data_IF_218976970891
#
_entry.id   IF_218976970891
#
_cell.length_a   1.000
_cell.length_b   1.000
_cell.length_c   1.000
_cell.angle_alpha   90.00
_cell.angle_beta   90.00
_cell.angle_gamma   90.00
#
_symmetry.space_group_name_H-M   'P 1'
#
loop_
_entity.id
_entity.type
_entity.pdbx_description
1 polymer ?
#
# COMPACT_ATOMS: atom_id res chain seq x y z
N UNK A 1 -12.54 19.67 1.34
CA UNK A 1 -13.19 18.22 0.78
C UNK A 1 -11.90 17.29 1.43
N UNK A 2 -12.65 16.26 1.65
CA UNK A 2 -11.67 14.88 2.23
C UNK A 2 -11.39 14.21 0.89
N UNK A 3 -10.08 13.98 0.77
CA UNK A 3 -9.34 13.65 -0.74
C UNK A 3 -10.08 11.74 -0.61
N UNK A 4 -9.99 11.40 -1.36
CA UNK A 4 -10.93 10.03 -1.98
C UNK A 4 -9.99 9.28 -1.55
N UNK A 5 -9.96 7.73 -0.61
CA UNK A 5 -9.12 6.85 -0.35
C UNK A 5 -8.71 6.05 -1.68
N UNK A 6 -7.48 6.09 -1.51
CA UNK A 6 -7.16 4.53 -2.82
C UNK A 6 -6.10 3.60 -2.34
N UNK A 7 -6.49 2.39 -1.72
CA UNK A 7 -5.19 1.43 -1.90
C UNK A 7 -4.50 1.45 -3.14
N UNK A 8 -2.82 1.56 -2.78
CA UNK A 8 -1.93 1.23 -3.17
C UNK A 8 -1.72 -0.46 -3.69
N UNK A 9 -1.50 -1.19 -4.09
CA UNK A 9 -1.43 -2.81 -4.35
C UNK A 9 0.46 -2.51 -4.46
N UNK A 10 0.89 -3.59 -4.07
CA UNK A 10 2.40 -4.18 -4.12
C UNK A 10 2.86 -3.79 -6.10
N UNK A 11 1.72 -3.69 -6.93
CA UNK A 11 2.47 -4.24 -8.57
C UNK A 11 2.50 -2.32 -8.64
N UNK A 12 1.71 -1.42 -8.23
CA UNK A 12 2.30 0.11 -8.26
C UNK A 12 3.14 0.80 -7.45
N UNK A 13 3.51 -0.03 -6.57
CA UNK A 13 4.25 0.67 -5.34
C UNK A 13 5.90 -0.90 -6.04
N UNK A 14 5.64 -1.71 -6.67
CA UNK A 14 6.96 -2.07 -7.35
C UNK A 14 8.02 -0.93 -8.29
N UNK A 15 7.41 -0.67 -9.58
CA UNK A 15 8.04 -0.23 -10.65
C UNK A 15 8.35 1.48 -9.75
N UNK A 16 9.56 2.14 -9.76
CA UNK A 16 10.10 3.14 -9.13
C UNK A 16 9.10 4.50 -9.88
N UNK A 17 8.74 4.70 -10.53
CA UNK A 17 8.67 5.51 -11.78
C UNK A 17 6.76 6.00 -11.32
N UNK A 18 6.29 4.46 -11.46
CA UNK A 18 4.94 4.77 -11.05
C UNK A 18 4.30 4.88 -9.51
N UNK A 19 5.56 4.04 -8.25
CA UNK A 19 5.22 4.53 -6.90
C UNK A 19 5.54 6.35 -6.77
N UNK A 20 7.06 6.76 -7.91
CA UNK A 20 6.91 8.37 -7.27
C UNK A 20 5.85 9.31 -8.05
N UNK A 21 5.04 8.35 -9.02
CA UNK A 21 3.83 9.27 -10.14
C UNK A 21 2.63 9.74 -8.89
N UNK A 22 2.81 8.45 -8.30
CA UNK A 22 1.07 8.23 -7.36
C UNK A 22 1.31 8.90 -6.01
N UNK A 23 2.62 8.45 -4.92
CA UNK A 23 2.88 9.36 -4.17
C UNK A 23 3.13 10.65 -4.08
N UNK A 24 4.02 11.25 -5.68
CA UNK A 24 3.40 12.79 -5.72
C UNK A 24 2.14 13.48 -6.11
N UNK A 25 1.32 12.66 -6.47
CA UNK A 25 -0.20 12.59 -6.90
C UNK A 25 -1.05 13.15 -5.18
N UNK A 26 -0.37 12.03 -4.48
CA UNK A 26 -0.85 12.16 -3.28
C UNK A 26 -0.77 13.08 -2.46
N UNK A 27 0.79 13.40 -2.84
CA UNK A 27 1.30 14.77 -1.92
C UNK A 27 0.47 16.07 -2.37
N UNK A 28 0.11 15.94 -3.95
CA UNK A 28 -0.75 17.35 -4.30
C UNK A 28 -1.75 17.25 -3.52
N UNK A 29 -2.39 16.24 -2.80
CA UNK A 29 -3.45 16.50 -2.09
C UNK A 29 -4.91 15.87 -3.21
N UNK A 30 -4.54 15.16 -4.22
CA UNK A 30 -5.37 14.68 -5.11
C UNK A 30 -6.39 13.40 -4.70
N UNK A 31 -5.88 12.49 -3.91
CA UNK A 31 -6.25 11.35 -3.28
C UNK A 31 -5.52 11.34 -2.11
N UNK A 32 -6.27 10.06 -1.42
CA UNK A 32 -5.36 9.87 0.51
C UNK A 32 -4.89 8.53 -0.41
N UNK A 33 -3.52 8.23 -0.19
CA UNK A 33 -2.99 6.49 -0.41
C UNK A 33 -3.34 5.90 0.74
N UNK A 34 -3.73 4.79 0.67
CA UNK A 34 -3.63 3.70 1.69
C UNK A 34 -2.78 2.28 1.31
N UNK A 35 -2.11 1.83 2.16
CA UNK A 35 -1.42 0.46 2.10
C UNK A 35 -1.81 -0.33 3.15
N UNK A 36 -1.59 -1.92 3.22
CA UNK A 36 -1.43 -2.48 4.36
C UNK A 36 0.09 -2.98 4.78
N UNK A 37 -0.02 -3.65 5.77
CA UNK A 37 1.42 -4.21 6.62
C UNK A 37 1.95 -5.38 5.21
N UNK A 38 0.98 -6.07 5.02
CA UNK A 38 0.82 -7.15 3.61
C UNK A 38 1.32 -6.70 2.18
N UNK A 39 1.38 -6.04 2.37
CA UNK A 39 1.30 -4.89 0.72
C UNK A 39 3.01 -4.65 1.17
N UNK A 40 3.00 -3.96 1.80
CA UNK A 40 4.37 -3.57 2.50
C UNK A 40 5.44 -4.60 2.74
N UNK A 41 5.05 -5.71 2.78
CA UNK A 41 5.63 -7.41 3.26
C UNK A 41 6.33 -8.02 2.03
N UNK A 42 5.09 -7.84 1.23
CA UNK A 42 5.13 -8.33 -0.15
C UNK A 42 6.08 -7.45 -0.99
N UNK A 43 5.79 -5.98 -0.95
CA UNK A 43 6.98 -5.50 -1.43
C UNK A 43 8.23 -5.43 -1.71
N UNK A 44 8.28 -5.35 0.19
CA UNK A 44 9.95 -5.82 0.76
C UNK A 44 10.85 -7.00 -0.33
N UNK A 45 9.63 -8.24 0.00
CA UNK A 45 10.47 -9.52 -0.71
C UNK A 45 10.69 -9.32 -1.68
N UNK A 46 10.04 -8.82 -3.15
CA UNK A 46 9.94 -8.82 -4.13
C UNK A 46 10.96 -8.08 -4.63
N UNK A 47 11.18 -6.41 -3.47
CA UNK A 47 11.92 -5.18 -4.41
C UNK A 47 13.20 -5.35 -3.48
N UNK A 48 13.61 -6.02 -2.21
CA UNK A 48 14.67 -6.97 -1.85
C UNK A 48 15.96 -7.34 -2.78
N UNK A 49 15.38 -8.67 -3.90
CA UNK A 49 16.04 -8.97 -4.53
C UNK A 49 16.35 -8.29 -5.50
N UNK A 50 16.00 -6.81 -5.78
CA UNK A 50 16.43 -5.84 -6.66
C UNK A 50 17.43 -4.87 -6.54
N UNK A 51 17.51 -4.76 -5.52
CA UNK A 51 17.71 -3.32 -4.66
C UNK A 51 19.03 -3.49 -3.51
N UNK A 52 18.33 -4.66 -2.89
CA UNK A 52 18.76 -4.64 -1.47
C UNK A 52 18.26 -4.21 -0.32
N UNK A 53 17.92 -5.46 0.78
CA UNK A 53 17.22 -5.19 1.78
C UNK A 53 17.52 -4.09 2.67
N UNK A 54 18.90 -3.79 2.65
CA UNK A 54 18.85 -1.55 3.12
C UNK A 54 18.36 -0.28 2.57
N UNK A 55 18.26 -0.65 1.48
CA UNK A 55 17.28 0.58 0.06
C UNK A 55 16.07 0.38 0.35
N UNK A 56 15.08 -0.91 0.05
CA UNK A 56 14.05 -1.02 0.65
C UNK A 56 13.30 -0.45 1.80
N UNK A 57 13.96 -0.84 3.17
CA UNK A 57 13.85 -0.16 4.73
C UNK A 57 13.74 0.55 4.36
N UNK A 58 14.66 1.24 3.89
CA UNK A 58 15.05 2.79 3.57
C UNK A 58 13.71 3.22 3.28
N UNK A 59 13.35 2.58 1.55
CA UNK A 59 11.90 3.40 1.49
C UNK A 59 10.66 3.64 1.89
N UNK A 60 10.72 1.76 2.44
CA UNK A 60 9.73 1.72 3.37
C UNK A 60 9.54 2.83 4.45
N UNK A 61 10.43 3.38 5.07
CA UNK A 61 10.98 4.29 6.30
C UNK A 61 10.26 5.20 6.01
N UNK A 62 10.76 5.59 4.80
CA UNK A 62 10.60 7.04 4.15
C UNK A 62 9.03 7.25 3.74
N UNK A 63 8.94 6.21 3.14
CA UNK A 63 7.15 6.03 2.63
C UNK A 63 5.98 6.43 3.82
N UNK A 64 6.48 5.77 4.87
CA UNK A 64 5.45 5.92 6.45
C UNK A 64 5.89 7.26 7.17
N UNK A 65 7.14 7.40 7.16
CA UNK A 65 7.32 8.93 7.40
C UNK A 65 6.67 9.97 6.97
N UNK A 66 6.02 10.22 5.40
CA UNK A 66 5.69 10.67 4.08
C UNK A 66 4.20 10.85 4.59
N UNK A 67 3.72 9.88 4.76
CA UNK A 67 2.27 9.15 4.78
C UNK A 67 1.85 8.64 5.79
N UNK A 68 1.67 9.12 7.20
CA UNK A 68 1.50 8.31 8.37
C UNK A 68 0.25 7.48 8.59
N UNK A 69 -0.65 8.34 8.34
CA UNK A 69 -2.09 7.67 8.38
C UNK A 69 -2.78 6.89 7.34
N UNK A 70 -1.88 6.18 6.28
CA UNK A 70 -1.69 5.59 5.20
C UNK A 70 -1.58 4.20 5.16
N UNK A 71 -1.47 3.69 6.56
CA UNK A 71 -1.36 2.24 6.78
C UNK A 71 -3.03 1.91 7.48
N UNK A 72 -3.35 0.71 6.68
CA UNK A 72 -4.83 -0.20 7.22
C UNK A 72 -4.27 -1.20 8.03
N UNK A 73 -4.54 -1.23 8.79
CA UNK A 73 -4.93 -2.65 9.40
C UNK A 73 -6.30 -2.88 10.46
N UNK A 74 -6.42 -4.22 10.79
CA UNK A 74 -7.85 -4.64 11.46
C UNK A 74 -8.39 -5.42 10.26
N UNK A 75 -8.02 -5.75 8.83
CA UNK A 75 -8.73 -6.39 7.86
C UNK A 75 -8.32 -7.69 7.67
N UNK A 76 -7.49 -8.92 8.65
CA UNK A 76 -7.43 -9.58 8.65
C UNK A 76 -8.70 -10.95 8.57
N UNK A 77 -9.65 -10.19 9.31
CA UNK A 77 -10.74 -10.81 9.54
C UNK A 77 -11.91 -11.08 8.41
N UNK A 78 -11.63 -9.86 7.53
CA UNK A 78 -12.42 -10.09 6.45
C UNK A 78 -11.33 -11.10 5.32
N UNK A 79 -10.16 -11.09 5.38
CA UNK A 79 -9.18 -11.87 4.00
C UNK A 79 -10.10 -13.20 3.71
N UNK A 80 -10.48 -14.09 4.81
CA UNK A 80 -10.90 -15.46 4.68
C UNK A 80 -12.57 -15.51 3.67
N UNK A 81 -13.26 -13.90 3.71
CA UNK A 81 -14.50 -13.65 3.05
C UNK A 81 -14.32 -13.22 1.64
N UNK A 82 -12.88 -12.66 0.95
CA UNK A 82 -12.91 -12.08 0.16
C UNK A 82 -13.34 -13.36 -0.87
N UNK A 83 -14.53 -12.91 -2.05
CA UNK A 83 -14.40 -13.68 -3.55
C UNK A 83 -13.34 -14.10 -4.65
N UNK A 84 -12.36 -12.73 -3.92
CA UNK A 84 -11.15 -12.49 -5.42
C UNK A 84 -9.91 -13.99 -5.33
N UNK A 85 -9.30 -13.83 -6.24
CA UNK A 85 -8.40 -14.66 -6.13
C UNK A 85 -7.33 -14.76 -4.98
N UNK A 86 -6.83 -16.05 -4.62
CA UNK A 86 -6.07 -16.31 -3.08
C UNK A 86 -5.34 -15.57 -2.63
N UNK A 87 -4.73 -14.95 -3.65
CA UNK A 87 -3.30 -14.18 -3.33
C UNK A 87 -3.83 -13.08 -3.27
N UNK A 88 -5.16 -12.28 -3.97
CA UNK A 88 -5.18 -11.08 -3.67
C UNK A 88 -6.05 -10.56 -2.55
N UNK A 89 -7.09 -11.45 -1.79
CA UNK A 89 -7.42 -11.43 -1.21
C UNK A 89 -7.21 -10.64 0.46
N UNK A 90 -6.13 -10.47 0.60
CA UNK A 90 -5.54 -9.45 1.58
C UNK A 90 -5.08 -8.00 0.88
N UNK A 91 -5.51 -7.66 -0.14
CA UNK A 91 -5.70 -6.46 -0.86
C UNK A 91 -6.98 -6.04 -0.50
N UNK A 92 -8.03 -6.80 -1.49
CA UNK A 92 -9.38 -6.54 -1.21
C UNK A 92 -9.90 -6.44 -0.14
N UNK A 93 -9.34 -6.95 1.20
CA UNK A 93 -10.19 -7.40 2.62
C UNK A 93 -9.10 -5.23 3.32
N UNK A 94 -7.98 -5.19 2.83
CA UNK A 94 -7.59 -4.33 2.89
C UNK A 94 -7.95 -2.83 2.50
N UNK A 95 -8.69 -3.06 1.23
CA UNK A 95 -9.70 -2.20 0.34
C UNK A 95 -10.72 -1.68 0.92
N UNK A 96 -11.83 -2.73 1.35
CA UNK A 96 -12.74 -3.07 2.11
C UNK A 96 -13.32 -2.32 3.31
N UNK A 97 -11.62 -2.35 4.30
CA UNK A 97 -11.81 -1.86 5.33
C UNK A 97 -11.28 -0.48 5.47
N UNK A 98 -10.75 0.14 4.79
CA UNK A 98 -9.99 1.44 4.41
C UNK A 98 -11.03 2.51 3.64
N UNK A 99 -12.00 1.97 3.28
CA UNK A 99 -13.50 2.84 2.25
C UNK A 99 -13.62 3.21 4.52
N UNK A 100 -14.15 4.87 4.15
CA UNK A 100 -15.07 5.20 5.46
C UNK A 100 -16.63 4.67 5.31
N UNK A 101 -16.58 4.66 6.25
CA UNK A 101 -18.21 4.52 6.21
C UNK A 101 -18.80 5.94 6.23
#
# INVERSE_FOLDING_TARGET
MAAYPALLDTCVLFPQYLCDTLLRLALSGTYRPLRSGGILDELRRNVAEVVGERAIERRIANMRRVFPSAEIAGYEALTSKMTCDEKDRHVLAAAVRGVPR
#
